data_IF_431305417292
#
_entry.id   IF_431305417292
#
_cell.length_a   1.000
_cell.length_b   1.000
_cell.length_c   1.000
_cell.angle_alpha   90.00
_cell.angle_beta   90.00
_cell.angle_gamma   90.00
#
_symmetry.space_group_name_H-M   'P 1'
#
loop_
_entity.id
_entity.type
_entity.pdbx_description
1 polymer ?
#
# COMPACT_ATOMS: atom_id res chain seq x y z
N UNK A 1 10.31 16.60 15.85
CA UNK A 1 10.89 15.17 15.25
C UNK A 1 10.52 14.85 13.76
N UNK A 2 10.69 14.57 13.05
CA UNK A 2 10.27 14.27 11.49
C UNK A 2 10.90 12.43 10.95
N UNK A 3 10.18 12.40 10.54
CA UNK A 3 11.13 10.81 9.46
C UNK A 3 10.81 10.59 7.96
N UNK A 4 11.56 10.47 7.33
CA UNK A 4 11.44 10.16 6.05
C UNK A 4 11.56 8.95 5.93
N UNK A 5 10.11 8.46 5.08
CA UNK A 5 10.08 7.62 4.61
C UNK A 5 10.18 7.35 2.99
N UNK A 6 10.90 6.38 1.78
CA UNK A 6 10.59 6.30 0.69
C UNK A 6 10.02 4.77 0.69
N UNK A 7 9.02 4.78 0.10
CA UNK A 7 8.16 3.21 0.09
C UNK A 7 8.81 2.42 -0.97
N UNK A 8 9.55 2.84 -1.69
CA UNK A 8 10.60 1.87 -2.64
C UNK A 8 11.73 0.82 -1.60
N UNK A 9 11.73 1.59 -0.80
CA UNK A 9 12.83 0.80 -0.10
C UNK A 9 12.03 -0.25 0.83
N UNK A 10 10.82 -0.60 1.05
CA UNK A 10 10.20 -1.65 1.09
C UNK A 10 9.18 -2.52 0.49
N UNK A 11 8.40 -1.45 -0.71
CA UNK A 11 8.12 -2.09 -1.14
C UNK A 11 7.73 -1.76 -2.94
N UNK A 12 9.10 -1.35 -3.35
CA UNK A 12 9.90 -1.09 -4.72
C UNK A 12 9.75 -1.80 -5.54
N UNK A 13 9.22 -1.50 -7.05
CA UNK A 13 9.74 -1.93 -8.04
C UNK A 13 11.11 -2.67 -8.16
N UNK A 14 12.04 -2.00 -7.74
CA UNK A 14 13.18 -2.43 -7.79
C UNK A 14 14.00 -3.76 -7.08
N UNK A 15 12.96 -4.32 -6.09
CA UNK A 15 13.19 -5.12 -5.63
C UNK A 15 12.34 -6.41 -5.45
N UNK A 16 11.77 -6.02 -6.98
CA UNK A 16 11.26 -7.63 -7.50
C UNK A 16 11.96 -7.44 -8.70
N UNK A 17 12.83 -8.34 -9.31
CA UNK A 17 12.98 -9.46 -10.53
C UNK A 17 12.12 -8.95 -11.35
N UNK A 18 12.25 -8.84 -12.73
CA UNK A 18 11.24 -8.27 -13.63
C UNK A 18 10.64 -9.53 -13.99
N UNK A 19 11.37 -10.73 -13.45
CA UNK A 19 10.19 -12.21 -14.19
C UNK A 19 9.59 -12.30 -13.33
N UNK A 20 9.64 -11.94 -11.79
CA UNK A 20 8.77 -12.31 -11.05
C UNK A 20 7.52 -10.75 -10.80
N UNK A 21 7.81 -10.10 -11.44
CA UNK A 21 6.81 -9.10 -10.97
C UNK A 21 5.06 -8.92 -11.55
N UNK A 22 4.35 -9.44 -10.18
CA UNK A 22 2.98 -9.54 -10.35
C UNK A 22 2.15 -8.53 -9.72
N UNK A 23 1.31 -7.76 -10.07
CA UNK A 23 0.77 -6.69 -8.89
C UNK A 23 0.04 -7.49 -8.30
N UNK A 24 -0.57 -8.67 -8.37
CA UNK A 24 -1.63 -9.44 -8.30
C UNK A 24 -1.39 -9.47 -6.59
N UNK A 25 0.06 -10.08 -6.28
CA UNK A 25 0.41 -10.90 -5.01
C UNK A 25 1.27 -9.88 -4.41
N UNK A 26 2.02 -8.78 -4.79
CA UNK A 26 2.89 -7.62 -4.37
C UNK A 26 1.77 -7.10 -2.96
N UNK A 27 2.61 -6.67 -1.90
CA UNK A 27 2.12 -6.49 -1.15
C UNK A 27 2.85 -5.04 -0.62
N UNK A 28 1.95 -3.82 0.07
CA UNK A 28 2.81 -2.56 0.94
C UNK A 28 3.05 -2.67 2.13
N UNK A 29 2.56 -4.10 2.62
CA UNK A 29 2.89 -4.74 3.88
C UNK A 29 4.33 -4.09 4.67
N UNK A 30 5.38 -3.90 4.36
CA UNK A 30 6.68 -3.62 4.45
C UNK A 30 6.61 -2.18 4.59
N UNK A 31 5.77 -1.33 3.72
CA UNK A 31 5.58 0.17 3.86
C UNK A 31 5.33 0.29 5.24
N UNK A 32 3.80 -0.36 5.84
CA UNK A 32 3.32 0.39 6.88
C UNK A 32 4.43 -0.10 7.98
N UNK A 33 5.22 -1.25 7.85
CA UNK A 33 6.33 -1.62 8.89
C UNK A 33 6.92 -0.09 9.02
N UNK A 34 7.62 0.40 7.88
CA UNK A 34 8.03 1.83 8.18
C UNK A 34 7.77 2.38 8.90
N UNK A 35 6.38 3.12 8.58
CA UNK A 35 5.78 3.82 9.23
C UNK A 35 5.81 3.89 10.76
N UNK A 36 5.09 1.92 11.09
CA UNK A 36 5.14 1.75 12.47
C UNK A 36 6.36 2.26 13.36
N UNK A 37 7.77 1.57 12.42
CA UNK A 37 8.90 2.09 13.29
C UNK A 37 8.79 3.80 13.72
N UNK A 38 8.87 4.66 12.73
CA UNK A 38 8.63 5.84 12.65
C UNK A 38 8.31 6.40 13.61
N UNK A 39 6.89 5.68 13.97
CA UNK A 39 5.71 6.65 15.32
C UNK A 39 6.41 5.63 16.10
N UNK A 40 7.02 4.34 16.59
CA UNK A 40 8.36 3.40 17.67
C UNK A 40 8.86 4.40 18.39
N UNK A 41 9.68 5.51 16.99
CA UNK A 41 10.54 6.96 17.67
C UNK A 41 10.11 7.81 17.66
N UNK A 42 8.57 7.88 18.00
CA UNK A 42 8.09 8.91 18.73
C UNK A 42 8.09 10.77 17.68
N UNK A 43 8.02 10.11 16.32
CA UNK A 43 8.53 10.98 15.27
C UNK A 43 6.37 12.12 15.19
N UNK A 44 6.32 12.97 15.02
CA UNK A 44 5.06 13.58 14.98
C UNK A 44 4.82 14.01 13.75
N UNK A 45 5.95 13.92 12.83
CA UNK A 45 5.42 14.49 11.17
C UNK A 45 6.49 13.63 11.01
N UNK A 46 5.78 12.56 9.26
CA UNK A 46 6.30 11.65 8.22
C UNK A 46 6.23 12.49 6.55
N UNK A 47 7.08 12.22 6.16
CA UNK A 47 7.08 12.38 4.99
C UNK A 47 7.53 11.44 4.13
N UNK A 48 6.35 10.98 3.11
CA UNK A 48 6.34 9.53 2.81
C UNK A 48 6.75 9.96 1.03
N UNK A 49 7.95 9.36 0.37
CA UNK A 49 7.79 9.03 -1.04
C UNK A 49 7.04 7.60 -1.84
N UNK A 50 6.20 8.03 -2.49
CA UNK A 50 5.24 6.91 -2.82
C UNK A 50 5.60 6.65 -4.47
N UNK A 51 6.80 6.71 -4.80
CA UNK A 51 7.15 6.46 -6.02
C UNK A 51 8.13 5.54 -6.21
N UNK A 52 7.79 4.79 -7.49
CA UNK A 52 8.55 3.04 -7.64
C UNK A 52 7.87 2.23 -7.10
N UNK A 53 6.91 2.15 -7.20
CA UNK A 53 5.95 1.06 -6.29
C UNK A 53 6.22 -0.25 -7.40
N UNK A 54 6.21 -0.94 -6.67
CA UNK A 54 5.93 -2.98 -6.99
C UNK A 54 4.51 -2.91 -7.02
N UNK A 55 3.62 -2.42 -6.28
CA UNK A 55 2.51 -3.51 -5.49
C UNK A 55 1.14 -2.27 -6.27
N UNK A 56 0.41 -2.86 -6.50
CA UNK A 56 -1.15 -2.44 -6.73
C UNK A 56 -2.39 -3.05 -6.33
N UNK A 57 -1.90 -2.98 -4.52
CA UNK A 57 -2.90 -3.82 -3.17
C UNK A 57 -3.65 -2.60 -3.12
N UNK A 58 -3.92 -1.54 -3.54
CA UNK A 58 -4.13 -0.40 -2.98
C UNK A 58 -4.25 0.57 -1.64
N UNK A 59 -2.98 0.02 -0.93
CA UNK A 59 -2.58 0.15 0.46
C UNK A 59 -2.96 -1.04 1.56
N UNK A 60 -3.57 -2.04 0.98
CA UNK A 60 -3.94 -2.94 1.69
C UNK A 60 -2.92 -3.18 2.85
N UNK A 61 -1.85 -3.86 2.55
CA UNK A 61 -0.77 -4.37 3.13
C UNK A 61 0.04 -3.46 4.47
N UNK A 62 -0.45 -2.23 3.42
CA UNK A 62 0.35 -1.25 4.69
C UNK A 62 -0.93 -0.78 5.70
N UNK A 63 -1.92 -1.02 5.45
CA UNK A 63 -3.12 -0.50 6.59
C UNK A 63 -2.92 -1.92 7.65
N UNK A 64 -2.94 -2.92 7.22
CA UNK A 64 -3.08 -4.03 8.23
C UNK A 64 -1.81 -4.56 8.52
N UNK A 65 -0.82 -3.86 7.85
CA UNK A 65 0.76 -3.92 9.24
C UNK A 65 0.48 -2.85 10.13
N UNK A 66 -0.51 -2.19 10.20
CA UNK A 66 -0.69 -0.50 11.05
C UNK A 66 -1.49 -1.03 11.92
N UNK A 67 -2.52 -2.32 11.78
CA UNK A 67 -3.48 -2.68 12.59
C UNK A 67 -4.87 -2.74 12.13
N UNK A 68 -4.89 -2.25 10.88
CA UNK A 68 -6.32 -2.47 10.10
C UNK A 68 -6.55 -3.74 9.60
N UNK A 69 -7.66 -4.39 10.15
CA UNK A 69 -8.34 -5.80 9.52
C UNK A 69 -8.95 -5.64 8.63
N UNK A 70 -8.79 -6.59 7.50
CA UNK A 70 -9.40 -5.94 5.80
C UNK A 70 -10.03 -7.85 6.19
N UNK A 71 -11.51 -8.14 5.88
CA UNK A 71 -12.03 -8.93 6.34
C UNK A 71 -13.21 -9.55 4.96
N UNK A 72 -12.99 -11.18 4.46
CA UNK A 72 -14.25 -11.33 3.62
C UNK A 72 -15.52 -11.10 3.97
N UNK A 73 -16.30 -11.97 3.43
CA UNK A 73 -17.82 -12.74 3.61
C UNK A 73 -18.07 -13.25 4.95
N UNK A 74 -16.94 -13.68 4.96
CA UNK A 74 -16.80 -14.78 6.12
C UNK A 74 -15.91 -14.43 7.31
N UNK A 75 -15.76 -12.95 7.54
CA UNK A 75 -14.81 -12.56 8.28
C UNK A 75 -13.59 -13.19 8.68
N UNK A 76 -12.46 -13.77 8.15
CA UNK A 76 -11.62 -13.92 7.80
C UNK A 76 -10.54 -13.03 7.28
N UNK A 77 -9.55 -13.14 7.70
CA UNK A 77 -8.36 -12.01 7.06
C UNK A 77 -8.24 -11.76 5.28
N UNK A 78 -8.33 -11.05 4.48
CA UNK A 78 -7.74 -10.78 3.67
C UNK A 78 -6.50 -10.94 3.14
N UNK A 79 -6.19 -11.56 2.07
CA UNK A 79 -4.78 -11.89 1.58
C UNK A 79 -3.88 -11.11 1.50
N UNK A 80 -2.50 -11.38 1.67
CA UNK A 80 -1.72 -10.32 0.20
C UNK A 80 -1.75 -10.03 -0.88
N UNK A 81 -1.79 -8.78 -1.34
CA UNK A 81 -1.73 -8.16 -2.75
C UNK A 81 -2.93 -7.92 -3.31
N UNK A 82 -3.02 -7.38 -4.43
CA UNK A 82 -4.24 -6.57 -4.97
C UNK A 82 -5.30 -7.51 -5.74
N UNK A 83 -4.89 -8.99 -5.86
CA UNK A 83 -5.79 -10.16 -6.19
C UNK A 83 -6.64 -10.33 -5.10
N UNK A 84 -6.46 -10.40 -3.64
CA UNK A 84 -7.21 -10.65 -2.26
C UNK A 84 -8.40 -9.48 -2.37
N UNK A 85 -7.92 -8.30 -2.81
CA UNK A 85 -9.23 -7.28 -2.96
C UNK A 85 -10.15 -7.80 -3.12
N UNK A 86 -10.60 -8.32 -3.90
CA UNK A 86 -11.93 -8.54 -4.78
C UNK A 86 -12.76 -9.56 -3.35
N UNK A 87 -12.13 -10.12 -2.38
CA UNK A 87 -12.88 -10.90 -1.53
C UNK A 87 -13.30 -9.92 -0.25
N UNK A 88 -12.54 -8.83 -0.50
CA UNK A 88 -13.25 -7.87 0.72
C UNK A 88 -14.33 -7.35 0.98
N UNK A 89 -14.76 -7.42 1.84
CA UNK A 89 -16.13 -7.36 2.75
C UNK A 89 -16.25 -6.34 3.41
N UNK A 90 -15.48 -6.23 4.56
CA UNK A 90 -15.27 -5.38 5.46
C UNK A 90 -13.92 -4.69 6.07
N UNK A 91 -14.23 -3.57 6.58
CA UNK A 91 -13.20 -2.97 7.25
C UNK A 91 -13.13 -2.31 8.62
N UNK A 92 -12.39 -3.57 9.51
CA UNK A 92 -12.82 -2.89 11.14
C UNK A 92 -10.90 -2.19 11.42
N UNK A 93 -11.64 -1.06 11.80
CA UNK A 93 -10.39 0.03 12.54
C UNK A 93 -9.84 -0.04 13.02
N UNK A 94 -10.53 -0.91 14.26
CA UNK A 94 -10.51 -0.67 15.89
C UNK A 94 -9.08 -1.17 16.51
N UNK A 95 -8.46 -1.58 15.58
CA UNK A 95 -6.82 -2.10 15.78
C UNK A 95 -6.15 -1.07 15.11
N UNK A 96 -6.16 0.20 14.22
CA UNK A 96 -5.73 1.01 13.81
C UNK A 96 -5.15 1.49 14.47
N UNK A 97 -3.44 1.77 14.47
CA UNK A 97 -2.44 2.83 15.23
C UNK A 97 -3.15 3.78 15.46
N UNK A 98 -3.24 4.08 16.68
CA UNK A 98 -4.07 5.29 17.02
C UNK A 98 -3.00 6.69 17.26
N UNK A 99 -1.78 6.30 16.82
CA UNK A 99 -0.42 7.69 17.26
C UNK A 99 -0.38 8.06 15.56
N UNK A 100 -1.56 7.72 14.48
CA UNK A 100 -1.51 7.93 13.20
C UNK A 100 -2.60 9.29 13.32
N UNK A 101 -3.04 9.52 13.95
CA UNK A 101 -4.55 10.44 15.13
C UNK A 101 -3.61 12.14 14.72
N UNK A 102 -2.58 11.52 16.05
CA UNK A 102 -1.32 12.44 16.28
C UNK A 102 0.02 13.10 14.99
N UNK A 103 -0.09 12.43 14.53
CA UNK A 103 1.28 12.43 13.28
C UNK A 103 0.87 12.91 12.08
N UNK A 104 1.56 13.92 11.87
CA UNK A 104 1.22 14.88 10.72
C UNK A 104 1.91 13.70 9.31
N UNK A 105 1.16 13.44 8.99
CA UNK A 105 1.66 12.35 7.61
C UNK A 105 1.97 13.13 6.35
N UNK A 106 3.05 13.90 5.46
CA UNK A 106 2.72 14.27 4.11
C UNK A 106 2.98 13.53 3.34
N UNK A 107 2.45 13.27 2.14
CA UNK A 107 2.82 12.50 1.19
C UNK A 107 3.32 13.02 -0.28
N UNK A 108 4.53 12.62 -0.67
CA UNK A 108 5.12 13.35 -2.01
C UNK A 108 4.45 12.74 -3.02
N UNK A 109 3.75 13.67 -3.73
CA UNK A 109 2.15 12.49 -4.97
C UNK A 109 2.72 13.42 -5.56
N UNK A 110 3.23 13.44 -6.93
CA UNK A 110 3.37 14.43 -8.26
C UNK A 110 2.98 14.25 -9.44
N UNK A 111 1.44 13.34 -9.19
CA UNK A 111 0.14 12.43 -10.18
C UNK A 111 -0.82 13.02 -10.08
N UNK A 112 -1.39 13.37 -10.95
CA UNK A 112 -3.54 13.73 -10.87
C UNK A 112 -3.96 12.71 -10.88
N UNK A 113 -3.60 11.17 -11.41
CA UNK A 113 -4.40 9.88 -11.21
C UNK A 113 -4.95 9.90 -10.57
N UNK A 114 -6.45 9.00 -10.58
CA UNK A 114 -7.61 8.52 -9.58
C UNK A 114 -7.14 7.31 -9.25
N UNK A 115 -7.93 6.62 -8.30
CA UNK A 115 -7.82 5.63 -7.69
C UNK A 115 -8.08 4.66 -8.85
N UNK A 116 -9.28 4.67 -9.49
CA UNK A 116 -9.79 3.65 -10.60
C UNK A 116 -10.87 4.71 -11.68
N UNK A 117 -10.43 4.02 -12.66
CA UNK A 117 -11.33 4.02 -14.39
C UNK A 117 -10.11 4.21 -15.25
N UNK A 118 -10.30 4.93 -16.02
CA UNK A 118 -9.31 4.38 -17.41
C UNK A 118 -7.71 5.56 -17.08
N UNK A 119 -7.77 6.57 -16.33
CA UNK A 119 -6.75 6.63 -16.03
C UNK A 119 -6.52 6.86 -14.74
N UNK A 120 -6.86 5.62 -13.81
CA UNK A 120 -6.74 5.00 -12.74
C UNK A 120 -5.13 4.19 -11.97
N UNK A 121 -4.98 4.33 -11.06
CA UNK A 121 -3.83 3.33 -10.95
C UNK A 121 -2.99 2.23 -11.26
N UNK A 122 -4.68 1.08 -11.42
CA UNK A 122 -4.56 -0.05 -12.63
C UNK A 122 -4.23 0.11 -13.93
N UNK A 123 -4.66 1.31 -14.64
CA UNK A 123 -4.92 1.10 -16.08
C UNK A 123 -3.50 2.13 -16.12
N UNK A 124 -2.94 3.17 -15.92
CA UNK A 124 -1.77 3.86 -15.47
C UNK A 124 -0.43 3.38 -15.54
N UNK A 125 -0.31 2.90 -13.82
CA UNK A 125 0.80 2.21 -13.51
C UNK A 125 0.71 1.04 -13.28
N UNK A 126 -0.03 -0.04 -13.39
CA UNK A 126 -0.21 -1.62 -13.45
C UNK A 126 0.63 -2.37 -14.47
N UNK A 127 0.80 -1.59 -16.07
CA UNK A 127 1.55 -2.51 -16.68
C UNK A 127 2.97 -2.72 -16.53
N UNK A 128 3.76 -1.22 -16.19
CA UNK A 128 4.93 -0.91 -15.68
C UNK A 128 5.53 -2.13 -14.50
N UNK A 129 4.59 -2.32 -13.55
CA UNK A 129 4.06 -3.76 -12.58
C UNK A 129 4.30 -4.71 -13.26
N UNK A 130 4.10 -5.26 -14.40
CA UNK A 130 3.79 -6.88 -14.52
C UNK A 130 2.44 -6.64 -14.84
N UNK A 131 1.08 -5.83 -14.81
CA UNK A 131 0.13 -5.76 -15.10
C UNK A 131 -0.45 -6.63 -16.61
N UNK A 132 -1.21 -7.65 -16.83
CA UNK A 132 -1.38 -7.87 -18.28
C UNK A 132 -2.74 -7.10 -18.52
N UNK A 133 -3.06 -6.74 -19.57
CA UNK A 133 -4.50 -5.73 -20.01
C UNK A 133 -5.52 -6.83 -19.27
N UNK A 134 -5.47 -8.26 -19.04
CA UNK A 134 -6.63 -8.71 -18.32
C UNK A 134 -6.46 -8.32 -16.75
N UNK A 135 -5.32 -8.54 -16.08
CA UNK A 135 -5.64 -7.67 -14.63
C UNK A 135 -6.07 -6.32 -14.78
N UNK A 136 -5.91 -5.45 -15.36
CA UNK A 136 -5.89 -4.05 -14.71
C UNK A 136 -7.82 -3.75 -15.52
N UNK A 137 -8.16 -4.67 -15.87
CA UNK A 137 -10.20 -5.05 -16.12
C UNK A 137 -10.38 -5.65 -14.91
#
# INVERSE_FOLDING_TARGET
KSAFIEMAAASGLELVAPAKRNPLITTSWGTGELIRHALDAGVKHIIIGIGGSATNDGGAGMVQALGVKLLDAKAQPVGPGGGELASLAHIDLSGLDKRLADCRIEVACDVTNPLIGEAGASAVFGPQKGATPVMVR
#
